data_IF_310258099752
#
_entry.id   IF_310258099752
#
_cell.length_a   1.000
_cell.length_b   1.000
_cell.length_c   1.000
_cell.angle_alpha   90.00
_cell.angle_beta   90.00
_cell.angle_gamma   90.00
#
_symmetry.space_group_name_H-M   'P 1'
#
loop_
_entity.id
_entity.type
_entity.pdbx_description
1 polymer ?
#
# COMPACT_ATOMS: atom_id res chain seq x y z
N UNK A 1 25.85 7.63 -43.68
CA UNK A 1 25.02 7.84 -42.54
C UNK A 1 24.63 9.09 -42.01
N UNK A 2 23.39 9.14 -42.89
CA UNK A 2 22.61 10.31 -42.76
C UNK A 2 21.31 10.01 -42.03
N UNK A 3 20.89 10.74 -40.94
CA UNK A 3 19.66 10.34 -40.01
C UNK A 3 18.85 11.73 -41.05
N UNK A 4 17.70 11.43 -41.89
CA UNK A 4 16.80 12.30 -42.55
C UNK A 4 15.69 12.48 -42.04
N UNK A 5 15.68 11.84 -40.84
CA UNK A 5 14.20 12.28 -39.81
C UNK A 5 14.88 13.23 -39.17
N UNK A 6 14.29 14.90 -39.35
CA UNK A 6 14.24 15.83 -38.34
C UNK A 6 13.40 15.52 -36.98
N UNK A 7 13.55 14.75 -35.95
CA UNK A 7 13.43 14.42 -34.74
C UNK A 7 13.16 15.68 -34.20
N UNK A 8 13.38 16.37 -34.43
CA UNK A 8 13.20 18.24 -33.46
C UNK A 8 11.98 18.92 -33.87
N UNK A 9 11.10 18.39 -34.92
CA UNK A 9 10.61 19.26 -35.24
C UNK A 9 9.17 19.51 -34.11
N UNK A 10 8.93 20.59 -33.94
CA UNK A 10 7.66 20.80 -32.74
C UNK A 10 6.40 19.60 -32.61
N UNK A 11 6.47 19.09 -33.97
CA UNK A 11 5.01 17.83 -34.01
C UNK A 11 5.46 16.84 -33.62
N UNK A 12 7.01 16.55 -33.75
CA UNK A 12 7.55 15.36 -33.12
C UNK A 12 7.68 15.22 -31.41
N UNK A 13 7.98 16.28 -30.94
CA UNK A 13 7.83 16.94 -29.17
C UNK A 13 6.21 16.71 -29.06
N UNK A 14 6.04 17.11 -29.48
CA UNK A 14 3.81 17.37 -29.37
C UNK A 14 3.55 16.09 -29.08
N UNK A 15 4.32 14.85 -29.78
CA UNK A 15 3.22 13.57 -29.97
C UNK A 15 4.23 12.73 -29.00
N UNK A 16 5.65 13.26 -28.86
CA UNK A 16 6.36 12.61 -27.81
C UNK A 16 5.64 12.67 -26.57
N UNK A 17 5.34 14.11 -26.24
CA UNK A 17 4.68 14.53 -24.70
C UNK A 17 3.42 13.90 -25.03
N UNK A 18 2.65 13.68 -25.96
CA UNK A 18 1.23 13.35 -25.60
C UNK A 18 1.71 11.23 -25.63
N UNK A 19 2.76 10.92 -26.40
CA UNK A 19 2.42 9.21 -25.63
C UNK A 19 3.03 9.67 -24.26
N UNK A 20 4.10 10.21 -23.53
CA UNK A 20 4.71 10.31 -22.46
C UNK A 20 3.44 10.06 -21.16
N UNK A 21 2.38 11.41 -22.09
CA UNK A 21 0.60 11.43 -21.04
C UNK A 21 0.26 10.43 -21.10
N UNK A 22 -0.09 9.77 -22.11
CA UNK A 22 -0.92 8.92 -22.43
C UNK A 22 -0.02 7.28 -21.58
N UNK A 23 1.36 7.20 -21.44
CA UNK A 23 2.02 6.16 -20.40
C UNK A 23 1.83 6.45 -19.37
N UNK A 24 1.76 7.98 -19.17
CA UNK A 24 1.41 8.11 -17.67
C UNK A 24 0.58 7.58 -17.22
N UNK A 25 -0.74 8.14 -17.99
CA UNK A 25 -2.23 7.94 -17.48
C UNK A 25 -2.50 6.33 -17.42
N UNK A 26 -1.99 5.52 -18.20
CA UNK A 26 -2.40 4.14 -18.11
C UNK A 26 -0.91 3.31 -16.93
N UNK A 27 -0.26 3.96 -16.76
CA UNK A 27 0.55 3.50 -15.12
C UNK A 27 -0.28 4.18 -14.37
N UNK A 28 -0.87 5.27 -14.16
CA UNK A 28 -1.49 5.47 -13.02
C UNK A 28 -2.81 5.07 -12.79
N UNK A 29 -3.57 4.99 -13.99
CA UNK A 29 -4.87 4.13 -13.81
C UNK A 29 -5.39 3.72 -13.11
N UNK A 30 -6.00 4.19 -12.20
CA UNK A 30 -6.72 3.21 -10.87
C UNK A 30 -6.95 1.76 -10.82
N UNK A 31 -7.48 1.22 -12.10
CA UNK A 31 -7.51 -0.46 -12.30
C UNK A 31 -6.43 -1.34 -11.74
N UNK A 32 -5.39 -0.52 -12.12
CA UNK A 32 -3.82 -1.49 -11.78
C UNK A 32 -3.72 -1.71 -10.92
N UNK A 33 -4.14 -0.53 -9.92
CA UNK A 33 -3.21 -0.98 -8.32
C UNK A 33 -4.56 -0.67 -6.87
N UNK A 34 -5.37 -0.32 -7.82
CA UNK A 34 -6.62 0.43 -6.72
C UNK A 34 -7.52 -0.95 -6.79
N UNK A 35 -7.85 -1.42 -6.01
CA UNK A 35 -9.06 -2.60 -5.89
C UNK A 35 -10.40 -1.38 -4.92
N UNK A 36 -11.53 -1.87 -6.11
CA UNK A 36 -12.74 -1.15 -5.61
C UNK A 36 -13.72 -1.67 -4.45
N UNK A 37 -13.11 -2.24 -4.03
CA UNK A 37 -13.48 -3.19 -2.46
C UNK A 37 -12.38 -3.99 -1.70
N UNK A 38 -11.49 -3.01 -1.49
CA UNK A 38 -10.25 -3.60 -0.36
C UNK A 38 -10.51 -4.39 0.63
N UNK A 39 -10.05 -5.64 0.78
CA UNK A 39 -10.30 -6.22 2.02
C UNK A 39 -8.87 -7.35 2.35
N UNK A 40 -9.62 -8.09 3.60
CA UNK A 40 -8.15 -8.61 4.61
C UNK A 40 -8.56 -10.09 4.21
N UNK A 41 -7.67 -11.32 3.59
CA UNK A 41 -8.87 -12.60 3.85
C UNK A 41 -8.32 -12.81 5.10
N UNK A 42 -9.23 -13.82 5.44
CA UNK A 42 -9.40 -14.68 6.81
C UNK A 42 -8.36 -15.69 6.69
N UNK A 43 -7.80 -16.56 7.72
CA UNK A 43 -7.85 -17.54 7.72
C UNK A 43 -6.77 -17.76 7.26
N UNK A 44 -5.00 -17.61 7.51
CA UNK A 44 -4.04 -17.87 7.54
C UNK A 44 -3.25 -17.38 6.19
N UNK A 45 -4.09 -17.03 5.59
CA UNK A 45 -4.11 -16.13 3.76
C UNK A 45 -3.66 -15.01 3.81
N UNK A 46 -2.14 -14.93 3.57
CA UNK A 46 -1.58 -13.51 3.58
C UNK A 46 -1.95 -12.93 2.21
N UNK A 47 -2.19 -11.42 2.59
CA UNK A 47 -2.42 -10.47 1.25
C UNK A 47 -0.86 -10.05 0.22
N UNK A 48 -0.64 -10.52 -0.86
CA UNK A 48 0.41 -10.11 -1.69
C UNK A 48 1.09 -8.63 -1.38
N UNK A 49 -0.03 -7.75 -1.65
CA UNK A 49 0.82 -6.34 -1.97
C UNK A 49 -0.74 -5.64 -2.12
N UNK A 50 -0.93 -4.87 -1.32
CA UNK A 50 -1.71 -3.35 -1.03
C UNK A 50 -1.37 -2.37 -1.22
N UNK A 51 -1.43 -1.61 -1.94
CA UNK A 51 -1.24 -0.10 -2.11
C UNK A 51 -1.39 0.54 -1.12
N UNK A 52 -0.31 1.83 -0.84
CA UNK A 52 -0.24 2.84 0.30
C UNK A 52 -1.27 3.50 0.31
N UNK A 53 -1.39 3.91 -0.89
CA UNK A 53 -3.22 4.57 -0.68
C UNK A 53 -4.13 3.85 -0.81
N UNK A 54 -4.45 2.43 -0.51
CA UNK A 54 -5.70 2.26 -0.18
C UNK A 54 -5.67 1.85 1.44
N UNK A 55 -4.07 1.96 2.33
CA UNK A 55 -3.67 1.40 3.65
C UNK A 55 -4.57 3.19 4.25
N UNK A 56 -3.81 4.37 3.74
CA UNK A 56 -4.34 5.51 4.04
C UNK A 56 -4.52 6.82 3.22
N UNK A 57 -4.99 8.04 4.06
CA UNK A 57 -5.38 8.81 2.91
C UNK A 57 -4.34 9.64 2.85
N UNK A 58 -3.12 9.67 3.53
CA UNK A 58 -2.22 10.79 3.50
C UNK A 58 -0.72 9.91 3.45
N UNK A 59 -0.24 8.58 2.98
CA UNK A 59 0.82 7.31 3.03
C UNK A 59 2.01 8.34 2.53
N UNK A 60 2.20 9.35 1.78
CA UNK A 60 3.53 9.71 1.83
C UNK A 60 3.94 10.96 3.26
N UNK A 61 2.95 11.43 3.52
CA UNK A 61 3.01 12.01 5.16
C UNK A 61 3.93 10.89 6.03
N UNK A 62 3.40 10.23 6.18
CA UNK A 62 3.60 9.05 7.22
C UNK A 62 5.00 8.38 7.06
N UNK A 63 5.16 7.83 5.52
CA UNK A 63 6.19 7.34 5.29
C UNK A 63 7.37 8.70 5.35
N UNK A 64 7.33 9.57 4.90
CA UNK A 64 8.18 10.66 5.37
C UNK A 64 8.50 10.94 6.30
N UNK A 65 7.68 10.64 7.69
CA UNK A 65 8.17 11.15 8.56
C UNK A 65 8.22 9.72 9.51
N UNK A 66 8.17 8.38 8.75
CA UNK A 66 8.66 6.87 9.36
C UNK A 66 10.13 7.03 9.03
N UNK A 67 10.35 7.69 7.50
CA UNK A 67 11.87 7.51 7.47
C UNK A 67 12.68 8.65 8.17
N UNK A 68 12.20 9.22 8.75
CA UNK A 68 12.56 10.66 9.44
C UNK A 68 13.39 11.31 8.77
N UNK A 69 12.71 11.94 7.53
CA UNK A 69 12.97 12.65 6.38
C UNK A 69 12.90 13.97 7.33
N UNK A 70 13.93 15.03 7.32
CA UNK A 70 13.77 16.13 7.92
C UNK A 70 13.82 16.08 8.95
N UNK A 71 13.72 15.30 9.97
CA UNK A 71 14.06 15.34 11.26
C UNK A 71 15.18 15.99 12.28
N UNK A 72 16.16 16.37 11.61
CA UNK A 72 16.98 17.58 11.72
C UNK A 72 17.06 18.84 11.47
N UNK A 73 15.84 18.87 10.77
CA UNK A 73 15.92 20.23 10.11
C UNK A 73 15.63 21.49 11.48
N UNK A 74 16.29 22.18 11.85
CA UNK A 74 15.58 23.29 13.12
C UNK A 74 15.44 24.54 12.47
N UNK A 75 15.57 24.80 11.36
CA UNK A 75 14.97 25.96 10.61
C UNK A 75 13.39 25.91 10.32
N UNK A 76 13.27 24.80 9.89
CA UNK A 76 12.15 24.38 9.79
C UNK A 76 11.44 22.92 10.57
N UNK A 77 10.95 23.02 11.68
CA UNK A 77 10.53 21.85 12.60
C UNK A 77 9.69 21.30 11.32
N UNK A 78 9.58 19.95 11.39
CA UNK A 78 8.22 19.10 10.48
C UNK A 78 7.26 19.24 11.78
N UNK A 79 6.37 19.24 11.26
CA UNK A 79 4.70 19.15 11.71
C UNK A 79 4.27 18.05 12.46
N UNK A 80 3.59 17.87 13.37
CA UNK A 80 3.42 16.28 13.68
C UNK A 80 2.15 15.85 12.84
N UNK A 81 2.24 14.38 12.51
CA UNK A 81 2.06 14.03 11.08
C UNK A 81 0.96 12.99 11.94
N UNK A 82 -0.43 13.32 12.17
CA UNK A 82 -1.53 12.32 12.14
C UNK A 82 -1.62 11.46 11.14
N UNK A 83 -1.70 10.25 11.32
CA UNK A 83 -1.95 8.86 10.41
C UNK A 83 -3.25 8.79 10.02
N UNK A 84 -3.87 9.14 8.93
CA UNK A 84 -5.55 9.04 8.86
C UNK A 84 -5.41 7.53 8.07
N UNK A 85 -5.97 6.64 8.60
CA UNK A 85 -5.55 5.12 8.21
C UNK A 85 -6.56 4.92 7.67
N UNK A 86 -7.28 4.09 6.45
CA UNK A 86 -8.49 3.33 6.11
C UNK A 86 -8.31 2.23 6.67
N UNK A 87 -10.00 1.64 7.18
CA UNK A 87 -10.03 0.28 7.53
C UNK A 87 -10.71 -0.71 6.83
N UNK A 88 -10.21 -1.85 6.49
CA UNK A 88 -10.66 -2.56 5.57
C UNK A 88 -12.07 -3.60 6.01
N UNK A 89 -12.57 -4.34 5.30
CA UNK A 89 -13.57 -5.52 5.84
C UNK A 89 -12.37 -6.85 6.00
N UNK A 90 -13.22 -7.96 6.72
CA UNK A 90 -12.57 -9.12 6.75
C UNK A 90 -13.10 -9.79 5.74
N UNK A 91 -13.17 -10.79 4.71
CA UNK A 91 -13.35 -12.05 4.35
C UNK A 91 -12.94 -12.88 4.42
N UNK A 92 -14.20 -13.83 4.92
CA UNK A 92 -13.67 -15.27 4.69
C UNK A 92 -14.26 -16.34 3.69
N UNK A 93 -12.89 -17.00 2.99
CA UNK A 93 -13.50 -17.78 1.61
C UNK A 93 -13.97 -19.30 2.18
N UNK A 94 -13.86 -19.68 3.70
CA UNK A 94 -13.90 -20.97 4.05
C UNK A 94 -14.35 -20.81 5.25
N UNK A 95 -14.89 -21.54 6.07
CA UNK A 95 -15.75 -21.99 7.60
C UNK A 95 -14.20 -22.10 8.19
N UNK A 96 -14.15 -20.69 9.36
CA UNK A 96 -13.16 -21.33 10.40
C UNK A 96 -13.45 -22.82 10.65
N UNK A 97 -12.66 -23.95 10.93
CA UNK A 97 -12.53 -25.15 11.93
C UNK A 97 -12.55 -24.26 13.33
N UNK A 98 -13.93 -25.27 14.19
CA UNK A 98 -14.19 -25.06 15.42
C UNK A 98 -12.81 -25.90 15.68
N UNK A 99 -12.47 -24.92 16.82
CA UNK A 99 -11.25 -25.26 17.95
C UNK A 99 -11.53 -25.73 19.17
N UNK A 100 -12.07 -26.86 19.57
CA UNK A 100 -12.22 -27.24 20.48
C UNK A 100 -10.93 -28.00 21.40
N UNK A 101 -10.68 -26.45 22.18
CA UNK A 101 -9.79 -26.40 23.34
C UNK A 101 -10.20 -27.50 24.45
N UNK A 102 -9.85 -28.34 24.82
CA UNK A 102 -9.97 -28.94 25.83
C UNK A 102 -10.00 -28.65 27.49
N UNK A 103 -10.61 -28.38 28.03
CA UNK A 103 -10.11 -28.15 29.30
C UNK A 103 -9.37 -28.71 30.14
N UNK A 104 -8.66 -28.16 30.60
CA UNK A 104 -7.36 -28.74 31.72
C UNK A 104 -8.13 -29.31 32.90
N UNK A 105 -7.84 -30.11 33.63
CA UNK A 105 -8.33 -30.81 34.78
C UNK A 105 -7.62 -30.39 35.79
N UNK A 106 -8.57 -29.97 37.12
CA UNK A 106 -8.86 -29.26 38.15
C UNK A 106 -6.94 -28.86 38.49
N UNK A 107 -6.44 -30.15 38.65
CA UNK A 107 -5.10 -30.46 39.33
C UNK A 107 -4.27 -29.63 38.12
N UNK A 108 -4.05 -29.39 37.09
CA UNK A 108 -3.51 -28.81 36.26
C UNK A 108 -3.79 -27.79 35.77
N UNK A 109 -4.95 -26.84 36.38
CA UNK A 109 -5.18 -25.21 36.22
C UNK A 109 -4.46 -24.87 37.31
N UNK A 110 -3.32 -23.70 36.81
CA UNK A 110 -2.02 -23.06 37.02
C UNK A 110 -1.25 -23.51 37.46
N UNK A 111 -0.44 -24.09 37.04
CA UNK A 111 0.74 -24.84 36.85
C UNK A 111 1.66 -24.10 35.40
N UNK A 112 3.20 -23.66 35.37
CA UNK A 112 3.67 -23.48 34.47
C UNK A 112 4.43 -24.45 33.88
N UNK A 113 4.12 -24.28 32.72
CA UNK A 113 5.44 -25.58 32.29
C UNK A 113 6.64 -25.12 32.36
N UNK A 114 7.28 -26.54 33.08
CA UNK A 114 8.66 -26.14 33.44
C UNK A 114 9.51 -26.12 32.27
#
# INVERSE_FOLDING_TARGET
MASTRNKNTVGNYCDQQRQLQKQEDWFMTNYKFENPRPAFPCSGINVQHVPSNELSRNPVDIETYLYGISANNFINPLPEVVPDLKTFENISFFETPKLYMPVLPPYLQGQRPF
#
